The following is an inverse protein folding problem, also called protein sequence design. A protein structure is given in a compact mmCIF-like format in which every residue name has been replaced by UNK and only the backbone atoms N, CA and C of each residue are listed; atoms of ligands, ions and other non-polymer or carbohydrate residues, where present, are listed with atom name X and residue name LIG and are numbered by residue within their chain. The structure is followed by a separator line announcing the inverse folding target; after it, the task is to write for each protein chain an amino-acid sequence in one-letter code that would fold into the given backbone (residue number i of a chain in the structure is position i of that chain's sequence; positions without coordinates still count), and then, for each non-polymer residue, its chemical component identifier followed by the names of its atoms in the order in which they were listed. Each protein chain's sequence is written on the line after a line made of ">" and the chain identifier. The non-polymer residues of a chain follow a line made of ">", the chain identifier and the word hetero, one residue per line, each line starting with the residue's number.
data_IF_337061365041
#
_entry.id   IF_337061365041
#
_cell.length_a   1.000
_cell.length_b   1.000
_cell.length_c   1.000
_cell.angle_alpha   90.00
_cell.angle_beta   90.00
_cell.angle_gamma   90.00
#
_symmetry.space_group_name_H-M   'P 1'
#
loop_
_entity.id
_entity.type
_entity.pdbx_description
1 polymer ?
#
# COMPACT_ATOMS: atom_id res chain seq x y z
N UNK A 1 -47.78 10.65 46.01
CA UNK A 1 -46.61 10.86 45.27
C UNK A 1 -46.43 9.30 44.84
N UNK A 2 -46.20 9.27 44.19
CA UNK A 2 -45.30 7.94 43.78
C UNK A 2 -44.35 8.23 42.32
N UNK A 3 -43.08 8.53 42.51
CA UNK A 3 -41.96 8.93 41.79
C UNK A 3 -41.34 7.76 40.65
N UNK A 4 -41.72 8.24 39.86
CA UNK A 4 -41.56 7.60 38.39
C UNK A 4 -40.25 6.87 38.28
N UNK A 5 -39.61 5.39 38.14
CA UNK A 5 -38.87 5.32 37.41
C UNK A 5 -38.71 5.40 36.02
N UNK A 6 -37.11 5.80 35.68
CA UNK A 6 -36.80 5.80 34.79
C UNK A 6 -35.49 5.36 34.29
N UNK A 7 -35.52 4.17 33.67
CA UNK A 7 -33.82 3.81 33.10
C UNK A 7 -33.84 3.86 32.07
N UNK A 8 -33.59 5.00 31.39
CA UNK A 8 -32.75 5.28 30.15
C UNK A 8 -31.45 3.99 29.77
N UNK A 9 -32.03 2.86 28.97
CA UNK A 9 -31.33 1.81 28.83
C UNK A 9 -30.85 2.74 26.88
N UNK A 10 -29.37 2.82 27.07
CA UNK A 10 -28.32 3.43 25.88
C UNK A 10 -28.41 2.39 24.51
N UNK A 11 -29.25 1.75 24.04
CA UNK A 11 -28.52 1.10 22.73
C UNK A 11 -27.38 1.44 22.27
N UNK A 12 -25.94 0.97 22.06
CA UNK A 12 -24.95 0.33 21.20
C UNK A 12 -25.65 -0.19 20.44
N UNK A 13 -25.78 0.66 18.77
CA UNK A 13 -25.89 0.19 17.58
C UNK A 13 -24.33 -0.16 17.26
N UNK A 14 -23.86 -1.59 17.25
CA UNK A 14 -22.71 -2.40 16.51
C UNK A 14 -22.84 -2.21 15.10
N UNK A 15 -22.36 -1.14 13.95
CA UNK A 15 -22.66 -1.50 13.09
C UNK A 15 -21.32 -2.11 12.80
N UNK A 16 -21.84 -3.57 12.07
CA UNK A 16 -20.67 -4.13 11.37
C UNK A 16 -19.77 -3.70 10.52
N UNK A 17 -18.49 -3.90 10.75
CA UNK A 17 -17.69 -3.17 9.98
C UNK A 17 -17.70 -4.18 8.74
N UNK A 18 -18.18 -3.75 7.25
CA UNK A 18 -18.00 -4.66 5.97
C UNK A 18 -16.85 -5.07 6.11
N UNK A 19 -16.72 -6.05 5.64
CA UNK A 19 -14.83 -6.80 5.74
C UNK A 19 -14.61 -6.42 4.21
N UNK A 20 -13.58 -6.19 3.52
CA UNK A 20 -13.27 -5.51 2.30
C UNK A 20 -13.00 -6.99 1.47
N UNK A 21 -13.55 -6.81 0.44
CA UNK A 21 -13.13 -8.44 -0.29
C UNK A 21 -12.15 -7.92 -1.32
N UNK A 22 -10.76 -8.41 -1.01
CA UNK A 22 -9.84 -8.34 -1.17
C UNK A 22 -9.43 -8.66 -2.89
N UNK A 23 -9.83 -9.54 -3.17
CA UNK A 23 -10.02 -10.71 -4.12
C UNK A 23 -10.48 -10.12 -5.42
N UNK A 24 -11.39 -8.77 -5.13
CA UNK A 24 -11.81 -8.24 -6.55
C UNK A 24 -11.84 -7.23 -6.77
N UNK A 25 -10.27 -6.40 -5.87
CA UNK A 25 -9.80 -5.31 -6.21
C UNK A 25 -9.06 -5.38 -7.85
N UNK A 26 -8.88 -4.21 -8.23
CA UNK A 26 -8.43 -3.84 -9.86
C UNK A 26 -7.82 -2.70 -9.46
N UNK A 27 -7.12 -2.12 -10.34
CA UNK A 27 -6.63 -0.93 -10.95
C UNK A 27 -7.72 -0.02 -11.36
N UNK A 28 -8.24 0.89 -11.12
CA UNK A 28 -8.84 1.85 -12.37
C UNK A 28 -8.89 1.89 -13.42
N UNK A 29 -9.53 1.78 -14.52
CA UNK A 29 -9.38 2.12 -15.83
C UNK A 29 -8.48 3.54 -16.25
N UNK A 30 -7.84 3.88 -16.49
CA UNK A 30 -7.56 5.12 -17.30
C UNK A 30 -8.53 6.50 -17.60
N UNK A 31 -8.62 7.27 -16.96
CA UNK A 31 -10.09 8.68 -17.12
C UNK A 31 -11.27 7.79 -16.87
N UNK A 32 -11.02 6.86 -15.74
CA UNK A 32 -12.47 5.96 -15.18
C UNK A 32 -13.11 7.33 -13.78
N UNK A 33 -12.65 8.28 -13.52
CA UNK A 33 -12.66 9.17 -12.44
C UNK A 33 -12.61 8.84 -11.11
N UNK A 34 -12.51 7.33 -11.23
CA UNK A 34 -12.83 6.17 -9.42
C UNK A 34 -10.75 7.22 -9.27
N UNK A 35 -11.20 7.65 -7.90
CA UNK A 35 -9.67 8.50 -7.07
C UNK A 35 -9.53 7.59 -5.84
N UNK A 36 -9.97 6.12 -5.42
CA UNK A 36 -10.28 5.77 -4.26
C UNK A 36 -10.11 4.53 -4.53
N UNK A 37 -9.91 3.61 -3.80
CA UNK A 37 -9.55 2.11 -3.40
C UNK A 37 -9.78 2.02 -2.25
N UNK A 38 -10.06 1.13 -1.41
CA UNK A 38 -9.66 0.50 -0.22
C UNK A 38 -8.69 0.27 0.18
N UNK A 39 -8.00 0.56 1.55
CA UNK A 39 -6.96 0.37 2.17
C UNK A 39 -7.01 0.48 3.12
N UNK A 40 -5.93 -0.33 4.35
CA UNK A 40 -6.12 -0.83 5.37
C UNK A 40 -6.31 -0.09 6.50
N UNK A 41 -5.91 0.97 6.45
CA UNK A 41 -6.40 1.75 7.82
C UNK A 41 -7.38 2.48 7.40
N UNK A 42 -7.55 3.13 6.17
CA UNK A 42 -8.53 4.48 5.73
C UNK A 42 -9.81 3.69 5.37
N UNK A 43 -10.03 2.24 4.86
CA UNK A 43 -10.68 1.49 4.41
C UNK A 43 -11.78 2.29 3.22
N UNK A 44 -12.53 2.70 2.42
CA UNK A 44 -12.96 3.28 1.80
C UNK A 44 -13.11 5.07 1.61
N UNK A 45 -12.44 5.31 2.41
CA UNK A 45 -12.72 7.03 2.36
C UNK A 45 -11.68 7.70 1.28
N UNK A 46 -12.33 8.69 0.76
CA UNK A 46 -12.36 9.64 -0.10
C UNK A 46 -11.32 9.94 -0.24
N UNK A 47 -10.02 9.09 -1.46
CA UNK A 47 -8.49 10.12 -2.09
C UNK A 47 -8.82 10.92 -3.22
N UNK A 48 -8.17 12.27 -2.96
CA UNK A 48 -8.07 13.00 -3.64
C UNK A 48 -7.41 12.87 -5.07
N UNK A 49 -6.28 11.51 -5.31
CA UNK A 49 -5.77 11.34 -6.12
C UNK A 49 -5.35 9.42 -6.11
N UNK A 50 -5.67 8.73 -7.13
CA UNK A 50 -5.05 7.08 -7.06
C UNK A 50 -3.65 7.03 -7.64
N UNK A 51 -2.83 6.38 -7.34
CA UNK A 51 -1.85 6.09 -8.34
C UNK A 51 -1.74 4.70 -8.71
N UNK A 52 -1.60 3.50 -9.53
CA UNK A 52 -2.31 2.15 -9.46
C UNK A 52 -1.82 1.47 -10.70
N UNK A 53 -0.94 0.35 -10.56
CA UNK A 53 -0.43 -0.70 -11.22
C UNK A 53 -0.42 -2.39 -10.66
N UNK A 54 -0.98 -2.72 -11.77
CA UNK A 54 -1.41 -3.85 -12.09
C UNK A 54 -0.29 -4.85 -12.88
N UNK A 55 0.59 -5.77 -12.10
CA UNK A 55 1.39 -6.13 -12.97
C UNK A 55 1.51 -7.82 -12.82
N UNK A 56 1.40 -8.25 -14.31
CA UNK A 56 1.86 -9.98 -14.01
C UNK A 56 3.52 -10.90 -13.78
N UNK A 57 3.62 -11.26 -12.53
CA UNK A 57 4.38 -11.70 -12.00
C UNK A 57 4.32 -13.55 -12.23
N UNK A 58 5.06 -14.01 -13.15
CA UNK A 58 5.50 -15.79 -12.60
C UNK A 58 6.70 -16.14 -11.93
N UNK A 59 6.16 -15.66 -10.73
CA UNK A 59 6.54 -16.14 -9.85
C UNK A 59 5.60 -16.36 -8.09
N UNK A 60 6.49 -17.44 -7.36
CA UNK A 60 5.63 -17.58 -6.28
C UNK A 60 5.13 -16.38 -5.44
N UNK A 61 3.91 -16.23 -5.49
CA UNK A 61 3.25 -15.40 -4.29
C UNK A 61 4.43 -14.81 -3.07
N UNK A 62 4.79 -15.90 -2.23
CA UNK A 62 6.07 -15.93 -1.33
C UNK A 62 6.96 -15.30 -1.52
N UNK A 63 7.40 -15.30 -2.58
CA UNK A 63 8.95 -14.61 -3.12
C UNK A 63 8.39 -13.36 -3.50
N UNK A 64 7.19 -13.22 -4.22
CA UNK A 64 6.71 -11.28 -4.30
C UNK A 64 6.55 -10.87 -2.77
N UNK A 65 5.87 -11.33 -2.09
CA UNK A 65 5.67 -10.85 -0.52
C UNK A 65 6.65 -10.83 0.16
N UNK A 66 7.73 -11.95 0.15
CA UNK A 66 9.34 -11.41 0.76
C UNK A 66 10.26 -10.57 0.55
N UNK A 67 9.87 -10.25 -0.98
CA UNK A 67 10.82 -9.03 -1.33
C UNK A 67 10.21 -7.55 -1.07
N UNK A 68 8.50 -7.83 -1.21
CA UNK A 68 8.21 -6.42 -0.45
C UNK A 68 8.49 -6.17 1.15
N UNK A 69 8.92 -6.72 1.53
CA UNK A 69 8.90 -6.83 3.49
C UNK A 69 9.99 -6.77 3.63
N UNK A 70 11.03 -7.42 2.82
CA UNK A 70 12.48 -7.14 3.05
C UNK A 70 13.07 -5.89 2.34
N UNK A 71 12.63 -5.09 3.73
CA UNK A 71 13.24 -3.82 3.91
C UNK A 71 15.23 -2.89 3.45
N UNK A 72 15.95 -4.66 3.97
CA UNK A 72 16.78 -4.48 4.01
C UNK A 72 17.40 -4.76 2.54
N UNK A 73 17.16 -5.62 1.90
CA UNK A 73 17.42 -5.88 0.46
C UNK A 73 16.65 -5.04 -0.58
N UNK A 74 15.63 -4.41 0.24
CA UNK A 74 14.54 -3.26 -1.22
C UNK A 74 15.37 -2.33 -2.14
N UNK A 75 16.14 -1.84 -2.17
CA UNK A 75 17.31 -1.41 -2.59
C UNK A 75 18.09 -1.86 -3.71
N UNK A 76 18.07 -3.34 -3.66
CA UNK A 76 18.71 -4.38 -4.22
C UNK A 76 17.91 -4.26 -5.52
N UNK A 77 17.16 -4.09 -5.68
CA UNK A 77 15.51 -4.29 -6.60
C UNK A 77 15.03 -3.00 -7.48
N UNK A 78 14.23 -2.46 -6.45
CA UNK A 78 13.73 -0.70 -6.50
C UNK A 78 14.89 0.34 -6.91
N UNK A 79 14.49 1.11 -8.25
CA UNK A 79 14.53 1.81 -8.49
C UNK A 79 14.07 3.21 -8.26
N UNK A 80 13.45 2.76 -7.44
CA UNK A 80 12.14 4.12 -7.37
C UNK A 80 12.89 4.31 -5.99
N UNK A 81 12.75 3.72 -5.02
CA UNK A 81 12.96 3.21 -3.66
C UNK A 81 13.98 3.01 -3.27
N UNK A 82 15.13 3.83 -2.91
CA UNK A 82 16.55 3.80 -3.13
C UNK A 82 17.42 3.10 -2.21
N UNK A 83 16.39 4.03 -0.74
CA UNK A 83 17.41 3.50 0.39
C UNK A 83 16.27 3.20 1.64
N UNK A 84 16.14 2.62 2.68
CA UNK A 84 15.23 2.36 3.32
C UNK A 84 16.13 2.50 5.03
N UNK A 85 15.60 3.19 6.25
CA UNK A 85 16.22 3.48 7.52
C UNK A 85 14.62 3.59 8.29
N UNK A 86 15.02 2.09 9.64
CA UNK A 86 16.20 1.02 9.64
C UNK A 86 15.67 0.08 8.16
N UNK A 87 16.86 -0.37 7.58
CA UNK A 87 17.27 -1.42 6.82
C UNK A 87 17.08 -2.64 7.97
N UNK A 88 15.59 -2.92 7.97
CA UNK A 88 15.34 -4.28 8.26
C UNK A 88 14.59 -5.40 7.93
N UNK A 89 15.62 -6.43 8.00
CA UNK A 89 15.28 -7.88 7.30
C UNK A 89 14.10 -8.38 7.83
N UNK A 90 13.44 -9.38 6.46
CA UNK A 90 12.19 -9.89 6.44
C UNK A 90 11.79 -10.42 7.69
N UNK A 91 12.61 -11.20 8.76
CA UNK A 91 12.37 -11.99 9.90
C UNK A 91 11.78 -11.03 11.20
N UNK A 92 12.17 -9.66 10.78
CA UNK A 92 12.24 -8.54 12.09
C UNK A 92 11.31 -7.79 11.94
N UNK A 93 10.53 -8.01 10.53
CA UNK A 93 9.59 -6.66 10.30
C UNK A 93 8.19 -7.11 10.52
N UNK A 94 7.32 -5.95 11.68
CA UNK A 94 6.06 -6.14 12.19
C UNK A 94 4.78 -4.81 12.01
N UNK A 95 4.07 -5.21 12.09
CA UNK A 95 3.01 -3.82 12.08
C UNK A 95 3.59 -2.86 12.84
N UNK A 96 3.37 -1.48 12.65
CA UNK A 96 4.20 -0.56 13.36
C UNK A 96 5.06 -0.14 13.42
N UNK A 97 6.37 -0.77 12.37
CA UNK A 97 7.33 -0.46 12.18
C UNK A 97 7.06 0.44 11.59
N UNK A 98 8.33 1.46 11.82
CA UNK A 98 8.20 3.03 11.66
C UNK A 98 9.74 3.21 10.58
N UNK A 99 9.58 3.00 9.33
CA UNK A 99 10.65 3.31 8.82
C UNK A 99 10.86 4.90 8.08
N UNK A 100 11.76 5.34 7.37
CA UNK A 100 11.97 6.22 6.61
C UNK A 100 12.80 5.95 5.05
N UNK A 101 11.37 6.08 4.06
CA UNK A 101 12.14 5.95 2.65
C UNK A 101 12.75 6.97 1.95
N UNK A 102 13.53 6.54 1.37
CA UNK A 102 14.10 7.39 0.59
C UNK A 102 13.92 7.26 -1.24
N UNK A 103 12.85 8.17 -1.83
CA UNK A 103 12.75 7.78 -3.35
C UNK A 103 13.51 8.78 -3.85
N UNK A 104 13.61 8.65 -5.58
CA UNK A 104 13.90 9.38 -6.50
C UNK A 104 13.00 9.47 -7.56
N UNK A 105 13.33 10.16 -8.55
CA UNK A 105 12.68 10.36 -9.76
C UNK A 105 10.85 10.96 -9.86
N UNK A 106 10.17 11.34 -8.95
CA UNK A 106 9.35 12.08 -8.64
C UNK A 106 9.63 13.66 -9.01
N UNK A 107 10.79 13.97 -8.90
CA UNK A 107 11.04 15.30 -8.77
C UNK A 107 12.31 15.04 -9.49
N UNK A 108 12.48 15.81 -11.09
CA UNK A 108 14.00 15.08 -11.36
C UNK A 108 15.00 15.73 -10.75
N UNK A 109 16.06 14.55 -10.41
CA UNK A 109 17.48 15.49 -9.91
C UNK A 109 17.06 15.89 -8.69
N UNK A 110 15.96 15.42 -7.98
CA UNK A 110 15.29 15.59 -6.41
C UNK A 110 15.66 14.40 -5.52
N UNK A 111 15.83 13.63 -4.73
CA UNK A 111 15.33 12.97 -3.98
C UNK A 111 14.24 13.36 -2.67
N UNK A 112 13.28 12.38 -2.67
CA UNK A 112 12.53 13.03 -1.59
C UNK A 112 12.45 11.75 -0.31
N UNK A 113 12.15 11.95 0.93
CA UNK A 113 11.62 11.06 1.65
C UNK A 113 10.55 11.62 2.48
N UNK A 114 10.18 10.01 2.93
CA UNK A 114 8.59 10.48 3.84
C UNK A 114 8.98 9.00 5.09
N UNK A 115 8.52 9.15 5.68
CA UNK A 115 8.32 8.36 6.82
C UNK A 115 6.96 7.21 6.71
N UNK A 116 7.28 6.13 6.92
CA UNK A 116 6.22 5.29 6.44
C UNK A 116 6.02 4.27 7.58
N UNK A 117 4.62 3.57 7.91
CA UNK A 117 4.60 2.81 8.87
C UNK A 117 3.78 1.36 8.16
N UNK A 118 3.95 0.24 8.55
CA UNK A 118 3.77 -0.78 8.01
C UNK A 118 2.43 -0.88 9.22
N UNK A 119 1.18 -0.92 7.94
CA UNK A 119 -0.07 -0.90 8.35
C UNK A 119 -0.68 -2.27 8.21
N UNK A 120 -0.23 -3.12 7.34
CA UNK A 120 -0.82 -4.43 7.11
C UNK A 120 0.57 -5.42 6.59
N UNK A 121 0.37 -6.78 6.93
CA UNK A 121 0.85 -7.81 6.91
C UNK A 121 0.21 -8.87 6.79
N UNK A 122 -0.75 -9.01 5.97
CA UNK A 122 -1.39 -10.47 5.62
C UNK A 122 -1.36 -11.67 4.91
N UNK A 123 -0.36 -12.99 5.19
CA UNK A 123 -0.26 -13.85 4.45
C UNK A 123 -1.71 -14.61 4.23
N UNK A 124 -2.44 -14.42 3.52
CA UNK A 124 -4.02 -15.00 3.42
C UNK A 124 -3.68 -15.88 2.39
N UNK A 125 -2.62 -16.81 1.77
CA UNK A 125 -3.30 -16.58 0.13
C UNK A 125 -3.59 -18.19 0.34
N UNK A 126 -4.22 -18.82 0.98
CA UNK A 126 -5.29 -19.94 1.06
C UNK A 126 -6.77 -19.21 1.05
N UNK A 127 -6.85 -18.31 1.63
CA UNK A 127 -8.48 -17.10 1.24
C UNK A 127 -7.71 -16.30 -0.37
N UNK A 128 -7.13 -16.49 -0.50
CA UNK A 128 -7.01 -16.78 -2.35
C UNK A 128 -6.39 -14.82 -2.46
N UNK A 129 -5.60 -14.40 -1.02
CA UNK A 129 -4.57 -13.28 -1.40
C UNK A 129 -3.12 -13.03 -0.42
N UNK A 130 -2.76 -12.20 -0.98
CA UNK A 130 -1.85 -11.54 0.57
C UNK A 130 -1.48 -10.25 0.09
N UNK A 131 -1.31 -9.68 1.33
CA UNK A 131 -1.29 -7.75 1.16
C UNK A 131 0.08 -7.67 2.21
N UNK A 132 0.49 -6.69 1.59
CA UNK A 132 1.42 -6.06 2.22
C UNK A 132 1.10 -4.29 2.21
N UNK A 133 1.08 -3.57 3.59
CA UNK A 133 0.66 -2.30 3.07
C UNK A 133 1.77 -1.63 4.53
N UNK A 134 2.20 -0.39 3.78
CA UNK A 134 2.54 0.69 4.69
C UNK A 134 2.14 2.28 4.13
N UNK A 135 1.80 2.90 5.54
CA UNK A 135 0.84 4.42 5.00
C UNK A 135 2.44 5.46 5.86
N UNK A 136 2.27 6.69 4.99
CA UNK A 136 3.08 7.96 5.38
C UNK A 136 2.34 8.62 6.43
N UNK A 137 2.96 8.55 7.36
CA UNK A 137 3.35 9.37 8.97
C UNK A 137 4.39 10.49 7.90
N UNK A 138 3.44 11.77 8.61
CA UNK A 138 4.05 12.96 8.63
C UNK A 138 5.41 13.54 9.79
N UNK A 139 4.88 12.54 10.60
CA UNK A 139 5.30 13.14 12.03
C UNK A 139 4.63 13.77 12.58
N UNK A 140 3.60 14.04 12.08
CA UNK A 140 2.24 14.96 12.70
C UNK A 140 0.71 14.14 12.40
N UNK A 141 1.41 12.63 12.47
CA UNK A 141 0.20 12.00 12.59
C UNK A 141 -0.86 11.88 11.07
N UNK A 142 -0.20 12.43 9.91
CA UNK A 142 -0.58 12.37 8.59
C UNK A 142 -1.70 13.77 8.44
N UNK A 143 -1.22 14.70 9.28
CA UNK A 143 -2.03 16.03 9.06
C UNK A 143 -2.08 16.64 8.19
N UNK A 144 -0.22 17.13 7.29
CA UNK A 144 0.08 17.35 6.06
C UNK A 144 -0.48 16.62 4.95
N UNK A 145 0.40 15.31 4.86
CA UNK A 145 0.08 14.83 3.99
C UNK A 145 -0.31 12.65 4.27
N UNK A 146 -0.99 12.61 3.96
CA UNK A 146 -1.97 11.18 4.61
C UNK A 146 -1.84 10.66 2.64
N UNK A 147 -0.96 9.61 3.00
CA UNK A 147 -1.20 8.83 1.93
C UNK A 147 -0.93 6.94 2.47
N UNK A 148 -1.43 5.92 2.27
CA UNK A 148 -1.41 4.61 1.95
C UNK A 148 -1.23 4.01 1.03
N UNK A 149 -0.02 2.88 1.24
CA UNK A 149 0.16 2.13 -0.03
C UNK A 149 0.47 0.48 0.27
N UNK A 150 -0.95 0.01 -0.78
CA UNK A 150 -1.13 -1.48 -0.24
C UNK A 150 -0.91 -1.76 -1.49
N UNK A 151 -0.03 -3.06 -1.25
CA UNK A 151 0.42 -3.85 -2.84
C UNK A 151 -0.25 -5.52 -2.12
N UNK A 152 -1.24 -5.86 -3.29
CA UNK A 152 -1.64 -7.22 -3.19
C UNK A 152 -1.57 -7.82 -3.91
N UNK A 153 -1.35 -9.44 -3.63
CA UNK A 153 -1.21 -10.46 -4.41
C UNK A 153 -2.39 -11.01 -4.74
N UNK A 154 -2.59 -11.70 -6.00
CA UNK A 154 -3.61 -12.38 -6.04
C UNK A 154 -3.78 -13.53 -6.95
N UNK A 155 -4.23 -14.73 -7.05
CA UNK A 155 -3.82 -15.76 -8.39
C UNK A 155 -4.28 -15.16 -9.79
N UNK A 156 -3.51 -15.01 -10.49
CA UNK A 156 -3.76 -14.92 -11.79
C UNK A 156 -3.86 -16.03 -12.62
N UNK A 157 -3.84 -17.41 -11.91
CA UNK A 157 -3.80 -18.79 -12.80
C UNK A 157 -2.42 -19.19 -13.76
N UNK A 158 -2.47 -20.50 -13.86
CA UNK A 158 -0.89 -20.63 -14.86
C UNK A 158 0.38 -20.49 -14.18
N UNK A 159 0.24 -20.84 -12.69
CA UNK A 159 1.12 -19.98 -11.56
C UNK A 159 1.40 -19.05 -12.03
N UNK A 160 1.10 -17.78 -12.48
CA UNK A 160 1.07 -16.15 -12.66
C UNK A 160 0.48 -15.65 -11.14
N UNK A 161 1.00 -14.71 -10.54
CA UNK A 161 0.43 -13.98 -9.45
C UNK A 161 0.06 -12.45 -10.19
N UNK A 162 -1.31 -12.22 -9.81
CA UNK A 162 -1.46 -10.90 -10.48
C UNK A 162 -1.52 -9.43 -8.83
N UNK A 163 0.08 -8.88 -9.11
CA UNK A 163 0.29 -7.86 -7.89
C UNK A 163 -0.44 -6.16 -8.30
N UNK A 164 -0.95 -6.07 -7.41
CA UNK A 164 -1.92 -4.55 -7.49
C UNK A 164 -1.42 -4.27 -6.33
N UNK A 165 -0.71 -2.79 -7.27
CA UNK A 165 0.16 -1.95 -5.98
C UNK A 165 -0.69 -0.17 -6.31
N UNK A 166 -1.32 0.01 -5.45
CA UNK A 166 -1.71 1.22 -5.26
C UNK A 166 -1.68 2.32 -4.06
N UNK A 167 -1.42 3.53 -4.56
CA UNK A 167 -1.51 4.96 -3.47
C UNK A 167 -2.79 5.56 -3.27
N UNK A 168 -3.44 5.52 -2.24
CA UNK A 168 -3.92 6.55 -2.48
C UNK A 168 -3.82 7.72 -1.72
N UNK A 169 -3.58 9.33 -2.20
CA UNK A 169 -3.86 10.63 -1.40
C UNK A 169 -4.80 11.01 -0.94
N UNK A 170 -4.92 11.43 0.38
CA UNK A 170 -5.88 11.97 0.92
C UNK A 170 -6.03 13.33 0.80
N UNK A 171 -7.03 14.29 1.49
CA UNK A 171 -6.99 15.54 1.65
C UNK A 171 -6.31 15.82 2.68
N UNK A 172 -5.17 16.71 2.44
CA UNK A 172 -4.33 17.51 3.59
C UNK A 172 -3.81 18.64 2.78
N UNK A 173 -2.83 19.78 3.63
CA UNK A 173 -2.39 20.67 3.35
C UNK A 173 -1.27 20.40 2.72
N UNK A 174 -0.67 19.41 2.14
CA UNK A 174 0.36 19.05 1.15
C UNK A 174 0.03 18.67 0.09
N UNK A 175 -1.28 18.11 -0.23
CA UNK A 175 -1.97 17.41 -1.59
C UNK A 175 -1.93 18.92 -2.68
N UNK A 176 -1.72 19.90 -2.75
CA UNK A 176 -1.42 21.06 -3.45
C UNK A 176 -0.27 20.97 -4.32
N UNK A 177 0.74 20.73 -3.83
CA UNK A 177 2.19 20.39 -4.28
C UNK A 177 2.20 19.00 -4.64
N UNK A 178 1.60 18.01 -4.63
CA UNK A 178 1.66 16.96 -5.29
C UNK A 178 0.82 16.67 -6.32
N UNK A 179 -1.06 17.20 -6.39
CA UNK A 179 -1.36 17.16 -7.57
C UNK A 179 -0.40 17.62 -9.18
N UNK A 180 0.71 18.44 -9.23
CA UNK A 180 0.87 18.76 -10.42
C UNK A 180 1.81 17.50 -10.55
N UNK A 181 2.33 16.28 -9.74
CA UNK A 181 3.61 15.70 -9.76
C UNK A 181 2.90 14.51 -10.00
N UNK A 182 1.37 14.25 -10.29
CA UNK A 182 0.55 12.52 -10.35
C UNK A 182 1.30 12.17 -11.13
N UNK A 183 1.44 12.53 -12.52
CA UNK A 183 1.66 11.54 -13.57
C UNK A 183 3.31 10.89 -13.41
N UNK A 184 4.14 11.84 -12.81
CA UNK A 184 5.85 11.23 -12.34
C UNK A 184 5.20 10.54 -11.51
N UNK A 185 4.69 10.54 -10.20
CA UNK A 185 4.16 9.58 -9.23
C UNK A 185 3.65 8.22 -9.57
N UNK A 186 2.87 8.17 -10.82
CA UNK A 186 2.48 6.98 -11.32
C UNK A 186 2.84 6.57 -12.15
N UNK A 187 4.11 7.32 -13.09
CA UNK A 187 5.51 6.13 -13.98
C UNK A 187 6.50 5.82 -12.59
N UNK A 188 6.48 6.31 -11.73
CA UNK A 188 7.59 5.83 -10.71
C UNK A 188 6.77 4.51 -9.98
N UNK A 189 5.36 4.75 -9.56
CA UNK A 189 4.93 3.16 -8.93
C UNK A 189 5.21 2.03 -10.12
N UNK A 190 4.53 2.41 -11.17
CA UNK A 190 4.82 1.83 -12.49
C UNK A 190 6.31 0.80 -12.87
N UNK A 191 7.35 2.02 -12.88
CA UNK A 191 8.65 1.24 -12.68
C UNK A 191 8.69 0.50 -11.65
N UNK A 192 8.69 0.92 -9.89
CA UNK A 192 8.77 0.06 -9.09
C UNK A 192 8.17 -1.72 -9.35
N UNK A 193 6.92 -1.17 -9.60
CA UNK A 193 6.47 -3.04 -10.26
C UNK A 193 7.34 -4.01 -11.32
N UNK A 194 7.61 -2.96 -12.53
CA UNK A 194 8.41 -3.77 -13.17
C UNK A 194 9.53 -4.26 -12.50
N UNK A 195 10.56 -3.59 -11.86
CA UNK A 195 11.68 -3.74 -10.76
C UNK A 195 11.56 -4.90 -10.30
N UNK A 196 10.33 -4.77 -9.80
CA UNK A 196 10.16 -6.12 -8.81
C UNK A 196 9.64 -7.51 -9.05
N UNK A 197 8.90 -7.26 -10.38
CA UNK A 197 8.61 -8.54 -11.25
C UNK A 197 10.20 -8.93 -12.05
N UNK A 198 10.94 -8.14 -12.86
CA UNK A 198 12.32 -8.47 -13.25
C UNK A 198 13.31 -9.10 -11.91
N UNK A 199 13.24 -8.24 -10.57
CA UNK A 199 13.85 -9.02 -9.91
C UNK A 199 13.31 -10.59 -9.29
N UNK A 200 12.09 -10.52 -8.93
CA UNK A 200 11.81 -12.08 -8.62
C UNK A 200 11.82 -13.15 -9.95
N UNK A 201 11.25 -12.66 -10.98
CA UNK A 201 11.43 -13.91 -11.84
C UNK A 201 12.93 -14.03 -12.29
N UNK A 202 13.80 -12.88 -12.06
CA UNK A 202 15.07 -13.53 -12.76
C UNK A 202 15.95 -14.45 -11.03
N UNK A 203 14.87 -14.43 -9.88
CA UNK A 203 15.68 -15.36 -9.26
C UNK A 203 15.18 -16.55 -9.53
N UNK A 204 13.69 -17.11 -9.83
CA UNK A 204 12.91 -18.32 -10.67
C UNK A 204 13.84 -19.14 -11.27
N UNK A 205 14.72 -18.26 -12.53
CA UNK A 205 15.31 -18.42 -13.47
C UNK A 205 16.86 -19.22 -12.81
N UNK A 206 17.16 -19.28 -12.12
CA UNK A 206 18.44 -19.06 -11.64
C UNK A 206 18.67 -20.41 -10.42
N UNK A 207 17.11 -20.74 -9.87
CA UNK A 207 16.88 -21.93 -9.36
C UNK A 207 16.88 -22.92 -9.54
#
# INVERSE_FOLDING_TARGET
>A
MPRLCSLLAWMVTLTSATSTDWTTIRCPPPGSGINTLPTPTYGDEPGVFIVCTETHINAPASAIYNALLDFQAYSTWSSFVIDIDPATPLEDVQLGLTMRFTTQGIVPGVNTTSIEIVTAMEDRWGDGYMLAAWRSDDEMGGTVLRAEHPTLMLDGGDGTVIAISWEIYYAGPGIPALLPLKENIQNMFEQQGLDLKAYVEGKVERA
#
